data_IF_018814346087
#
_entry.id   IF_018814346087
#
_cell.length_a   1.000
_cell.length_b   1.000
_cell.length_c   1.000
_cell.angle_alpha   90.00
_cell.angle_beta   90.00
_cell.angle_gamma   90.00
#
_symmetry.space_group_name_H-M   'P 1'
#
loop_
_entity.id
_entity.type
_entity.pdbx_description
1 polymer ?
#
# COMPACT_ATOMS: atom_id res chain seq x y z
N UNK A 1 -15.34 6.35 -2.39
CA UNK A 1 -16.06 5.26 -2.61
C UNK A 1 -14.95 4.17 -1.83
N UNK A 2 -15.91 2.99 -1.56
CA UNK A 2 -15.39 1.90 -0.94
C UNK A 2 -14.29 0.80 -1.75
N UNK A 3 -13.22 0.49 -1.93
CA UNK A 3 -13.12 -0.17 -2.95
C UNK A 3 -12.67 -1.81 -1.76
N UNK A 4 -13.10 -3.04 -2.31
CA UNK A 4 -13.69 -3.96 -1.25
C UNK A 4 -12.29 -4.39 -1.53
N UNK A 5 -11.49 -5.51 -0.45
CA UNK A 5 -9.81 -6.26 -0.19
C UNK A 5 -10.66 -7.79 -0.42
N UNK A 6 -11.68 -7.72 0.55
CA UNK A 6 -12.06 -9.11 0.85
C UNK A 6 -11.54 -9.81 2.07
N UNK A 7 -11.72 -11.05 2.85
CA UNK A 7 -11.37 -11.28 4.15
C UNK A 7 -10.18 -10.50 4.62
N UNK A 8 -9.66 -10.54 5.52
CA UNK A 8 -9.01 -9.69 6.24
C UNK A 8 -7.84 -10.99 6.71
N UNK A 9 -8.55 -11.81 6.95
CA UNK A 9 -7.46 -13.33 7.12
C UNK A 9 -6.58 -13.81 5.50
N UNK A 10 -7.26 -13.50 4.82
CA UNK A 10 -6.64 -13.56 3.30
C UNK A 10 -5.54 -12.57 3.11
N UNK A 11 -5.01 -11.99 3.55
CA UNK A 11 -4.08 -11.09 3.68
C UNK A 11 -2.83 -11.71 4.70
N UNK A 12 -1.82 -12.48 4.48
CA UNK A 12 -1.10 -12.55 5.29
C UNK A 12 -0.45 -11.70 5.97
N UNK A 13 0.01 -12.00 7.56
CA UNK A 13 0.22 -10.80 8.26
C UNK A 13 2.17 -10.91 7.92
N UNK A 14 1.98 -9.35 7.36
CA UNK A 14 3.18 -8.63 6.72
C UNK A 14 3.40 -9.01 5.45
N UNK A 15 2.11 -8.95 4.79
CA UNK A 15 1.87 -9.69 3.14
C UNK A 15 1.49 -7.93 2.93
N UNK A 16 1.11 -8.61 1.36
CA UNK A 16 0.32 -7.25 0.67
C UNK A 16 -0.38 -7.99 0.10
N UNK A 17 -1.64 -7.24 -0.33
CA UNK A 17 -2.81 -7.32 -1.40
C UNK A 17 -3.28 -6.92 -2.34
N UNK A 18 -2.55 -6.23 -3.78
CA UNK A 18 -3.12 -5.19 -4.70
C UNK A 18 -4.44 -5.42 -4.76
N UNK A 19 -5.09 -4.46 -5.07
CA UNK A 19 -6.76 -4.26 -5.44
C UNK A 19 -6.61 -2.70 -6.53
N UNK A 20 -7.32 -3.09 -7.01
CA UNK A 20 -8.19 -2.43 -8.72
C UNK A 20 -9.21 -1.60 -8.32
N UNK A 21 -9.10 -0.52 -8.69
CA UNK A 21 -10.69 -0.03 -8.97
C UNK A 21 -10.52 1.18 -9.51
N UNK A 22 -10.95 0.93 -11.43
CA UNK A 22 -10.60 1.77 -12.72
C UNK A 22 -9.04 1.75 -12.69
N UNK A 23 -8.58 2.86 -13.21
CA UNK A 23 -6.78 2.95 -13.07
C UNK A 23 -6.23 3.38 -11.84
N UNK A 24 -6.65 3.06 -10.70
CA UNK A 24 -6.55 2.76 -9.45
C UNK A 24 -6.01 1.93 -8.60
N UNK A 25 -4.34 1.48 -8.59
CA UNK A 25 -3.80 0.39 -8.40
C UNK A 25 -3.65 0.65 -6.59
N UNK A 26 -4.00 -0.37 -5.50
CA UNK A 26 -3.75 0.09 -4.05
C UNK A 26 -3.12 -1.11 -3.39
N UNK A 27 -1.78 -0.78 -2.83
CA UNK A 27 -1.60 -1.88 -1.84
C UNK A 27 -2.31 -2.23 -1.03
N UNK A 28 -2.65 -3.33 0.00
CA UNK A 28 -3.28 -3.48 1.46
C UNK A 28 -2.65 -4.05 1.96
N UNK A 29 -1.74 -3.98 2.90
CA UNK A 29 -0.75 -4.29 3.69
C UNK A 29 -1.64 -4.88 4.99
N UNK A 30 -1.12 -5.84 5.78
CA UNK A 30 -1.28 -6.46 7.12
C UNK A 30 0.39 -6.29 7.86
N UNK A 31 0.30 -5.70 8.89
CA UNK A 31 1.20 -5.48 9.85
C UNK A 31 0.99 -5.10 11.36
N UNK A 32 1.26 -6.63 12.22
CA UNK A 32 1.13 -6.25 13.49
C UNK A 32 -0.27 -6.29 13.47
N UNK A 33 -1.21 -6.93 12.79
CA UNK A 33 -2.98 -7.28 12.93
C UNK A 33 -3.43 -6.04 12.23
N UNK A 34 -2.75 -5.13 11.99
CA UNK A 34 -3.20 -3.26 11.43
C UNK A 34 -3.09 -3.34 10.18
N UNK A 35 -4.43 -2.81 9.27
CA UNK A 35 -4.04 -2.01 7.91
C UNK A 35 -3.77 -1.41 7.12
N UNK A 36 -2.78 -0.83 6.48
CA UNK A 36 -2.36 0.24 5.55
C UNK A 36 -2.82 0.06 3.96
N UNK A 37 -2.92 1.07 3.46
CA UNK A 37 -2.72 1.04 2.26
C UNK A 37 -2.40 2.02 1.64
N UNK A 38 -1.77 2.06 0.41
CA UNK A 38 -1.15 2.90 0.00
C UNK A 38 -1.28 2.67 -1.56
N UNK A 39 -1.39 3.59 -2.70
CA UNK A 39 -0.96 3.71 -4.01
C UNK A 39 0.20 2.85 -4.62
N UNK A 40 -0.23 1.64 -5.51
CA UNK A 40 0.57 1.21 -6.33
C UNK A 40 1.67 1.35 -7.07
N UNK A 41 1.93 2.89 -6.75
CA UNK A 41 2.46 3.40 -7.81
C UNK A 41 3.58 4.83 -7.13
N UNK A 42 5.01 3.95 -7.77
CA UNK A 42 5.83 4.79 -7.65
C UNK A 42 6.50 6.16 -8.02
N UNK A 43 6.08 7.36 -6.88
CA UNK A 43 5.72 9.08 -7.52
C UNK A 43 7.17 8.88 -8.32
N UNK A 44 8.31 8.44 -8.46
CA UNK A 44 9.43 8.52 -9.03
C UNK A 44 9.28 8.26 -10.60
N UNK A 45 8.75 6.87 -11.09
CA UNK A 45 8.47 6.53 -12.04
C UNK A 45 6.97 6.13 -12.61
N UNK A 46 6.17 6.12 -12.35
CA UNK A 46 4.73 5.59 -11.92
C UNK A 46 4.75 4.42 -12.34
N UNK A 47 5.75 3.44 -12.03
CA UNK A 47 5.84 1.76 -12.28
C UNK A 47 5.44 1.68 -10.24
N UNK A 48 5.35 -0.20 -10.40
CA UNK A 48 4.36 -0.69 -9.31
C UNK A 48 5.61 -0.37 -8.26
N UNK A 49 5.03 0.20 -7.11
CA UNK A 49 5.53 -0.13 -5.53
C UNK A 49 5.02 -1.50 -4.69
N UNK A 50 4.53 -1.82 -4.83
CA UNK A 50 4.04 -2.73 -2.90
C UNK A 50 4.50 -3.86 -3.76
N UNK A 51 5.04 -4.41 -4.22
CA UNK A 51 5.30 -5.66 -4.42
C UNK A 51 6.91 -5.66 -4.30
N UNK A 52 7.57 -4.46 -3.95
CA UNK A 52 8.54 -3.96 -3.56
C UNK A 52 8.85 -4.74 -1.84
N UNK A 53 10.35 -5.19 -1.76
CA UNK A 53 10.53 -5.31 -0.74
C UNK A 53 10.21 -4.28 0.79
N UNK A 54 10.11 -5.04 1.86
CA UNK A 54 9.43 -3.98 3.10
C UNK A 54 10.26 -4.01 4.08
N UNK A 55 10.46 -2.94 4.62
CA UNK A 55 11.59 -2.53 6.01
C UNK A 55 10.42 -2.23 7.30
N UNK A 56 10.27 -3.12 7.77
CA UNK A 56 9.14 -2.30 8.73
C UNK A 56 8.14 -1.76 8.59
N UNK A 57 7.81 -0.45 8.56
CA UNK A 57 6.65 0.17 7.97
C UNK A 57 7.16 0.90 6.50
N UNK A 58 8.16 0.54 5.85
CA UNK A 58 8.84 0.75 4.81
C UNK A 58 8.77 0.13 3.62
N UNK A 59 8.13 0.81 2.66
CA UNK A 59 8.30 -0.20 1.06
C UNK A 59 9.24 0.41 0.12
N UNK A 60 10.09 -0.63 -0.33
CA UNK A 60 10.94 -0.09 -1.19
C UNK A 60 10.73 -0.41 -2.49
N UNK A 61 10.79 0.29 -2.92
CA UNK A 61 10.84 0.82 -4.92
C UNK A 61 11.57 -0.27 -5.19
N UNK A 62 10.92 -1.45 -6.49
CA UNK A 62 11.81 -2.42 -6.74
C UNK A 62 13.04 -1.68 -7.88
N UNK A 63 12.71 -0.83 -8.60
CA UNK A 63 13.50 -0.71 -9.69
C UNK A 63 14.43 0.40 -9.33
N UNK A 64 14.62 1.52 -8.25
CA UNK A 64 15.27 2.38 -8.18
C UNK A 64 15.58 2.78 -6.45
N UNK A 65 14.87 1.99 -5.39
CA UNK A 65 15.45 1.95 -4.27
C UNK A 65 14.51 3.33 -3.30
N UNK A 66 13.79 3.49 -3.93
CA UNK A 66 12.76 4.90 -3.58
C UNK A 66 12.09 4.31 -2.15
N UNK A 67 11.98 4.99 -1.29
CA UNK A 67 11.40 4.16 0.05
C UNK A 67 10.46 5.49 0.60
N UNK A 68 9.37 4.37 0.89
CA UNK A 68 8.19 5.11 1.31
C UNK A 68 7.36 4.34 2.91
N UNK A 69 6.60 5.66 3.76
CA UNK A 69 6.18 5.00 5.01
C UNK A 69 5.16 4.15 4.22
N UNK A 70 4.60 3.13 4.76
CA UNK A 70 3.24 2.27 4.08
C UNK A 70 1.62 3.16 5.55
N UNK A 71 2.41 3.60 6.12
CA UNK A 71 1.03 4.44 7.19
C UNK A 71 0.63 5.65 6.91
N UNK A 72 1.59 6.47 5.90
CA UNK A 72 1.10 8.01 5.53
C UNK A 72 1.38 8.16 3.97
N UNK A 73 2.12 7.25 3.09
CA UNK A 73 2.45 7.72 2.16
C UNK A 73 3.82 8.38 1.58
N UNK A 74 4.58 8.73 2.76
CA UNK A 74 5.57 9.65 2.72
C UNK A 74 6.74 9.02 1.98
N UNK A 75 7.16 10.41 1.64
CA UNK A 75 8.37 9.43 0.31
C UNK A 75 9.62 9.46 1.83
N UNK A 76 9.91 8.75 1.48
CA UNK A 76 11.36 8.79 2.94
C UNK A 76 13.23 8.71 2.08
N UNK A 77 13.48 8.65 0.73
CA UNK A 77 14.07 8.65 0.04
C UNK A 77 14.38 8.64 -1.34
N UNK A 78 15.07 9.29 -1.67
CA UNK A 78 15.58 9.46 -3.35
C UNK A 78 15.19 7.95 -4.11
N UNK A 79 15.63 7.82 -5.30
CA UNK A 79 15.49 9.08 -6.13
C UNK A 79 13.89 9.54 -6.21
N UNK A 80 12.81 9.62 -5.58
CA UNK A 80 11.23 9.82 -5.39
C UNK A 80 11.43 11.06 -4.63
N UNK A 81 11.02 12.09 -4.83
CA UNK A 81 10.76 13.37 -4.08
C UNK A 81 9.21 13.94 -3.63
N UNK A 82 8.28 12.86 -4.41
CA UNK A 82 6.62 13.41 -3.79
C UNK A 82 6.55 11.90 -2.98
N UNK A 83 5.15 12.14 -2.41
CA UNK A 83 4.64 11.58 -1.52
C UNK A 83 3.66 10.55 -2.02
N UNK A 84 3.21 9.28 -2.48
CA UNK A 84 2.13 8.88 -2.70
C UNK A 84 1.57 8.61 -2.00
N UNK A 85 -0.17 8.55 -2.19
CA UNK A 85 -1.26 8.45 -2.00
C UNK A 85 -1.32 7.32 -0.57
N UNK A 86 -1.85 7.94 0.69
CA UNK A 86 -2.09 6.61 1.74
C UNK A 86 -4.23 6.93 1.54
N UNK A 87 -4.45 5.55 1.98
CA UNK A 87 -5.75 5.34 2.10
C UNK A 87 -6.19 4.94 3.62
N UNK A 88 -7.35 5.35 3.95
CA UNK A 88 -8.05 4.68 5.22
C UNK A 88 -8.41 3.09 4.80
N UNK A 89 -8.42 2.29 5.89
CA UNK A 89 -8.89 0.84 5.87
C UNK A 89 -9.71 0.76 6.72
N UNK A 90 -11.05 0.41 6.39
CA UNK A 90 -12.21 -0.26 7.43
C UNK A 90 -12.32 -1.77 7.57
N UNK A 91 -12.65 -2.23 8.66
CA UNK A 91 -12.99 -4.05 8.55
C UNK A 91 -14.45 -3.81 9.08
N UNK A 92 -15.11 -4.53 8.54
CA UNK A 92 -16.56 -4.85 8.81
C UNK A 92 -16.95 -6.31 8.63
N UNK A 93 -17.43 -6.98 9.72
CA UNK A 93 -17.89 -8.27 9.65
C UNK A 93 -16.75 -9.61 9.14
N UNK A 94 -15.33 -8.94 9.55
CA UNK A 94 -14.12 -9.55 8.97
C UNK A 94 -13.38 -9.32 7.39
N UNK A 95 -14.25 -8.53 7.18
CA UNK A 95 -14.19 -8.01 5.61
C UNK A 95 -13.92 -6.47 5.46
N UNK A 96 -12.28 -6.14 4.78
CA UNK A 96 -11.72 -5.12 4.61
C UNK A 96 -12.16 -4.42 3.44
N UNK A 97 -12.27 -2.82 3.68
CA UNK A 97 -12.49 -1.93 2.49
C UNK A 97 -11.44 -1.10 2.29
N UNK A 98 -10.96 -0.45 1.20
CA UNK A 98 -10.07 0.44 1.19
C UNK A 98 -11.34 2.04 1.08
N UNK A 99 -10.90 3.37 1.53
CA UNK A 99 -11.64 4.07 1.35
C UNK A 99 -10.91 5.56 0.54
N UNK A 100 -11.53 5.29 -0.87
CA UNK A 100 -10.70 6.11 -1.86
C UNK A 100 -11.99 7.38 -2.42
#
# INVERSE_FOLDING_TARGET
>A
MEIPVGPVEAIPEGGVKIVQSGSLFVGVYRIDGSLYAIEDRCSHDDGPLCEGERDGFCVICPRHGARFDLRTGAVLSLPATEDVEAFEVVVRDGEAFVLA
#
